data_IF_230323157338
#
_entry.id   IF_230323157338
#
_cell.length_a   1.000
_cell.length_b   1.000
_cell.length_c   1.000
_cell.angle_alpha   90.00
_cell.angle_beta   90.00
_cell.angle_gamma   90.00
#
_symmetry.space_group_name_H-M   'P 1'
#
loop_
_entity.id
_entity.type
_entity.pdbx_description
1 polymer ?
#
# COMPACT_ATOMS: atom_id res chain seq x y z
N UNK A 1 0.27 16.45 -18.77
CA UNK A 1 0.42 15.54 -17.54
C UNK A 1 1.53 14.37 -18.15
N UNK A 2 2.60 14.62 -17.56
CA UNK A 2 3.77 13.97 -17.86
C UNK A 2 3.63 12.83 -17.09
N UNK A 3 3.69 11.21 -18.27
CA UNK A 3 3.22 10.15 -17.59
C UNK A 3 4.80 9.81 -17.31
N UNK A 4 4.89 9.06 -16.34
CA UNK A 4 6.05 8.77 -15.53
C UNK A 4 6.06 7.05 -15.73
N UNK A 5 7.06 6.57 -16.42
CA UNK A 5 7.14 4.79 -16.70
C UNK A 5 8.09 4.69 -15.82
N UNK A 6 8.01 3.44 -15.48
CA UNK A 6 9.01 2.88 -14.26
C UNK A 6 8.48 1.57 -14.02
N UNK A 7 8.87 0.80 -13.12
CA UNK A 7 7.94 -0.45 -12.12
C UNK A 7 7.91 0.22 -10.80
N UNK A 8 6.65 -0.68 -10.78
CA UNK A 8 5.77 -0.71 -9.57
C UNK A 8 6.09 -1.90 -8.46
N UNK A 9 6.47 -1.53 -6.98
CA UNK A 9 6.42 -2.41 -5.82
C UNK A 9 5.70 -2.80 -5.23
N UNK A 10 4.80 -3.45 -4.82
CA UNK A 10 4.09 -3.39 -3.85
C UNK A 10 4.63 -4.05 -2.55
N UNK A 11 4.47 -3.44 -0.97
CA UNK A 11 5.67 -4.34 -0.30
C UNK A 11 4.62 -4.20 0.88
N UNK A 12 4.33 -5.45 1.48
CA UNK A 12 3.46 -5.75 2.19
C UNK A 12 4.00 -5.45 3.94
N UNK A 13 3.41 -4.82 5.03
CA UNK A 13 4.33 -4.51 6.15
C UNK A 13 2.85 -4.92 7.26
N UNK A 14 3.67 -5.26 8.23
CA UNK A 14 2.96 -5.53 9.37
C UNK A 14 3.59 -4.69 10.63
N UNK A 15 2.55 -3.64 11.33
CA UNK A 15 3.11 -2.78 12.32
C UNK A 15 2.19 -3.43 13.55
N UNK A 16 3.27 -3.24 14.91
CA UNK A 16 2.34 -3.12 16.06
C UNK A 16 1.44 -2.12 16.60
N UNK A 17 0.14 -2.18 16.98
CA UNK A 17 -0.78 -1.61 17.20
C UNK A 17 -0.76 -1.34 18.56
N UNK A 18 0.58 -1.45 19.42
CA UNK A 18 0.70 -1.60 20.67
C UNK A 18 -0.36 -2.45 21.28
N UNK A 19 -1.54 -2.32 22.53
CA UNK A 19 -1.95 -3.25 23.10
C UNK A 19 -3.32 -3.61 22.17
N UNK A 20 -3.70 -3.36 21.07
CA UNK A 20 -4.76 -2.86 20.06
C UNK A 20 -4.13 -4.09 19.00
N UNK A 21 -3.71 -4.63 18.98
CA UNK A 21 -2.93 -5.56 18.18
C UNK A 21 -2.27 -5.30 17.21
N UNK A 22 -1.91 -5.92 15.62
CA UNK A 22 -1.73 -5.29 14.76
C UNK A 22 -1.83 -5.05 13.45
N UNK A 23 -1.03 -3.85 12.73
CA UNK A 23 -1.68 -2.85 11.73
C UNK A 23 -1.53 -3.05 10.45
N UNK A 24 -2.11 -3.55 9.61
CA UNK A 24 -1.83 -3.54 8.31
C UNK A 24 -1.34 -2.51 7.01
N UNK A 25 0.17 -2.64 6.61
CA UNK A 25 0.27 -1.69 5.92
C UNK A 25 0.44 -1.94 4.30
N UNK A 26 0.71 -1.15 3.60
CA UNK A 26 1.55 -1.33 2.19
C UNK A 26 2.56 -0.04 1.64
N UNK A 27 3.70 -0.90 1.49
CA UNK A 27 4.45 0.60 1.03
C UNK A 27 4.74 0.26 -0.21
N UNK A 28 4.53 1.11 -0.70
CA UNK A 28 4.24 1.65 -2.43
C UNK A 28 5.55 2.40 -3.03
N UNK A 29 6.40 1.28 -3.89
CA UNK A 29 7.90 1.64 -4.09
C UNK A 29 7.53 1.88 -5.87
N UNK A 30 7.74 2.92 -6.22
CA UNK A 30 8.29 3.33 -7.72
C UNK A 30 9.32 3.41 -8.07
N UNK A 31 10.11 2.90 -8.77
CA UNK A 31 11.08 3.36 -9.55
C UNK A 31 11.18 3.61 -11.04
N UNK A 32 11.62 4.49 -11.58
CA UNK A 32 11.56 5.25 -12.89
C UNK A 32 12.76 4.51 -13.96
N UNK A 33 13.40 4.69 -14.99
CA UNK A 33 13.55 4.00 -15.79
C UNK A 33 15.10 5.04 -15.82
N UNK A 34 14.99 6.31 -14.75
CA UNK A 34 16.14 7.26 -14.62
C UNK A 34 17.23 6.42 -13.20
N UNK A 35 16.07 5.95 -13.17
CA UNK A 35 16.90 4.81 -11.27
C UNK A 35 16.89 6.48 -9.93
N UNK A 36 15.54 7.04 -10.04
CA UNK A 36 15.17 7.77 -8.85
C UNK A 36 14.23 6.66 -8.62
N UNK A 37 13.98 6.82 -7.18
CA UNK A 37 12.94 6.06 -6.65
C UNK A 37 11.74 6.92 -5.87
N UNK A 38 10.45 7.02 -5.75
CA UNK A 38 9.72 7.36 -4.64
C UNK A 38 8.90 6.32 -3.63
N UNK A 39 9.07 6.85 -2.60
CA UNK A 39 8.51 5.57 -1.83
C UNK A 39 7.17 6.42 -1.23
N UNK A 40 5.99 5.56 -0.92
CA UNK A 40 4.74 5.88 0.24
C UNK A 40 4.37 4.78 1.23
N UNK A 41 4.71 4.93 2.81
CA UNK A 41 3.54 4.11 3.27
C UNK A 41 2.18 4.32 3.58
N UNK A 42 1.13 3.66 3.48
CA UNK A 42 -0.06 3.74 3.22
C UNK A 42 -0.88 2.29 4.14
N UNK A 43 -1.58 3.41 5.07
CA UNK A 43 -2.69 1.66 5.94
C UNK A 43 -3.52 1.31 4.85
N UNK A 44 -3.66 -0.05 5.21
CA UNK A 44 -4.90 -0.56 4.60
C UNK A 44 -6.18 -0.45 4.76
N UNK A 45 -6.69 0.37 3.90
CA UNK A 45 -8.34 0.21 4.38
C UNK A 45 -9.28 -0.31 3.98
N UNK A 46 -10.27 -0.43 5.14
CA UNK A 46 -10.37 0.55 5.99
C UNK A 46 -9.48 0.19 6.95
N UNK A 47 -9.14 0.80 7.76
CA UNK A 47 -8.41 1.18 8.96
C UNK A 47 -8.64 0.01 10.14
N UNK A 48 -8.03 -0.71 10.47
CA UNK A 48 -8.35 -1.85 11.51
C UNK A 48 -7.08 -2.35 11.94
N UNK A 49 -7.14 -3.07 13.18
CA UNK A 49 -6.39 -3.54 13.72
C UNK A 49 -6.80 -5.32 14.08
N UNK A 50 -5.74 -5.92 13.58
CA UNK A 50 -6.29 -7.43 13.39
C UNK A 50 -5.58 -8.80 14.97
N UNK A 51 -6.01 -9.44 14.88
CA UNK A 51 -5.87 -10.30 15.98
C UNK A 51 -4.38 -10.52 16.32
N UNK A 52 -3.89 -11.24 15.09
CA UNK A 52 -2.48 -11.80 14.81
C UNK A 52 -1.56 -10.94 14.02
N UNK A 53 -0.22 -10.89 14.06
CA UNK A 53 0.60 -10.40 12.32
C UNK A 53 0.17 -11.31 11.16
N UNK A 54 -0.43 -12.92 11.70
CA UNK A 54 -0.56 -13.32 10.16
C UNK A 54 -1.79 -12.38 9.31
N UNK A 55 -2.76 -12.21 10.11
CA UNK A 55 -4.02 -11.72 9.51
C UNK A 55 -3.97 -10.65 9.07
N UNK A 56 -3.06 -9.71 9.58
CA UNK A 56 -2.56 -8.03 9.53
C UNK A 56 -1.64 -8.67 8.09
N UNK A 57 -1.02 -9.16 7.95
CA UNK A 57 -0.21 -9.80 6.57
C UNK A 57 -1.32 -10.10 5.45
N UNK A 58 -1.69 -10.68 5.62
CA UNK A 58 -2.85 -11.92 4.03
C UNK A 58 -4.30 -10.50 4.23
N UNK A 59 -4.07 -9.10 5.09
CA UNK A 59 -4.76 -7.94 4.83
C UNK A 59 -4.21 -7.34 4.23
N UNK A 60 -2.52 -7.23 4.54
CA UNK A 60 -1.49 -6.53 3.71
C UNK A 60 -1.66 -7.02 1.97
N UNK A 61 -1.69 -8.04 1.43
CA UNK A 61 -1.43 -9.11 0.53
C UNK A 61 -2.42 -8.66 0.17
N UNK A 62 -3.87 -8.69 0.12
CA UNK A 62 -5.26 -8.68 -0.28
C UNK A 62 -5.50 -7.57 -0.94
N UNK A 63 -4.81 -6.28 0.37
CA UNK A 63 -5.13 -4.90 -0.31
C UNK A 63 -4.20 -4.25 -1.26
N UNK A 64 -2.74 -4.89 -1.20
CA UNK A 64 -1.63 -4.91 -2.02
C UNK A 64 -2.47 -5.12 -3.24
N UNK A 65 -2.58 -6.71 -3.98
CA UNK A 65 -2.88 -6.61 -5.22
C UNK A 65 -4.33 -5.89 -5.74
N UNK A 66 -5.16 -5.58 -4.68
CA UNK A 66 -6.32 -4.92 -5.13
C UNK A 66 -5.79 -3.43 -5.59
N UNK A 67 -4.89 -3.12 -4.62
CA UNK A 67 -4.28 -1.64 -5.18
C UNK A 67 -3.68 -1.66 -6.77
N UNK A 68 -2.74 -2.99 -7.29
CA UNK A 68 -2.15 -2.97 -8.32
C UNK A 68 -2.91 -2.75 -9.59
N UNK A 69 -4.31 -3.72 -9.17
CA UNK A 69 -5.53 -4.27 -10.17
C UNK A 69 -6.10 -2.75 -10.52
N UNK A 70 -6.20 -1.97 -9.07
CA UNK A 70 -7.02 -0.84 -9.93
C UNK A 70 -6.27 0.12 -10.97
N UNK A 71 -4.76 0.15 -10.37
CA UNK A 71 -3.54 1.12 -11.40
C UNK A 71 -3.53 0.47 -12.86
N UNK A 72 -3.60 -1.15 -13.06
CA UNK A 72 -3.69 -1.24 -14.40
C UNK A 72 -4.96 -1.41 -14.92
N UNK A 73 -6.52 -1.08 -14.19
CA UNK A 73 -7.47 -0.84 -14.84
C UNK A 73 -7.81 1.12 -14.65
N UNK A 74 -6.07 1.68 -14.37
CA UNK A 74 -6.45 3.03 -14.32
C UNK A 74 -7.85 3.98 -13.94
N UNK A 75 -7.98 3.25 -13.00
CA UNK A 75 -8.76 3.48 -11.67
C UNK A 75 -8.26 4.74 -10.89
N UNK A 76 -8.69 5.69 -10.95
CA UNK A 76 -7.88 6.78 -9.33
C UNK A 76 -8.26 6.61 -8.45
N UNK A 77 -7.01 6.51 -7.54
CA UNK A 77 -7.00 6.18 -6.24
C UNK A 77 -8.21 7.37 -5.58
N UNK A 78 -9.48 7.18 -5.18
CA UNK A 78 -10.15 8.15 -4.01
C UNK A 78 -9.31 8.78 -3.30
N UNK A 79 -9.00 10.13 -3.56
CA UNK A 79 -8.24 11.22 -2.81
C UNK A 79 -8.81 11.73 -1.45
N UNK A 80 -9.61 10.98 -1.06
CA UNK A 80 -9.39 11.20 0.75
C UNK A 80 -8.26 11.21 1.26
N UNK A 81 -7.38 12.26 0.78
CA UNK A 81 -6.14 12.80 1.66
C UNK A 81 -6.58 13.85 2.28
N UNK A 82 -7.41 13.83 3.37
CA UNK A 82 -7.14 14.56 4.46
C UNK A 82 -6.34 15.52 4.48
N UNK A 83 -6.33 17.00 3.84
CA UNK A 83 -5.36 18.28 4.72
C UNK A 83 -5.47 19.14 6.07
#
# INVERSE_FOLDING_TARGET
MHKICGDVEIVPRVIPAGGRGWEARVEVVFRDTGGQSLSGSQPVRPGCTFGSPREAMDAALLHGQRLLLDWVRGATPNADIAT
#
